data_IF_297434179859
#
_entry.id   IF_297434179859
#
_cell.length_a   1.000
_cell.length_b   1.000
_cell.length_c   1.000
_cell.angle_alpha   90.00
_cell.angle_beta   90.00
_cell.angle_gamma   90.00
#
_symmetry.space_group_name_H-M   'P 1'
#
loop_
_entity.id
_entity.type
_entity.pdbx_description
1 polymer ?
#
# COMPACT_ATOMS: atom_id res chain seq x y z
N UNK A 1 17.80 -4.30 -11.59
CA UNK A 1 18.47 -5.28 -12.48
C UNK A 1 18.92 -6.14 -11.29
N UNK A 2 18.48 -7.07 -10.97
CA UNK A 2 18.74 -8.21 -10.18
C UNK A 2 17.85 -9.51 -10.22
N UNK A 3 18.37 -10.66 -10.50
CA UNK A 3 17.60 -12.02 -10.77
C UNK A 3 18.18 -12.88 -9.71
N UNK A 4 17.27 -14.05 -9.24
CA UNK A 4 17.91 -15.23 -8.38
C UNK A 4 16.57 -16.06 -9.32
N UNK A 5 16.75 -17.03 -9.72
CA UNK A 5 16.03 -18.65 -10.02
C UNK A 5 16.51 -19.74 -9.08
N UNK A 6 15.40 -19.35 -8.70
CA UNK A 6 15.32 -20.93 -7.75
C UNK A 6 13.87 -21.92 -7.77
N UNK A 7 14.63 -23.25 -8.71
CA UNK A 7 13.63 -23.71 -9.11
C UNK A 7 14.18 -25.21 -8.01
N UNK A 8 12.97 -25.24 -7.12
CA UNK A 8 12.79 -26.56 -6.43
C UNK A 8 11.42 -26.71 -5.81
N UNK A 9 10.09 -26.89 -5.67
CA UNK A 9 8.92 -27.49 -4.75
C UNK A 9 9.14 -26.12 -3.39
N UNK A 10 8.89 -25.42 -3.31
CA UNK A 10 8.91 -24.16 -1.95
C UNK A 10 7.76 -23.27 -3.04
N UNK A 11 6.39 -22.84 -1.89
CA UNK A 11 5.69 -22.11 -2.05
C UNK A 11 6.72 -20.82 -2.09
N UNK A 12 7.49 -19.80 -3.25
CA UNK A 12 7.68 -18.59 -2.96
C UNK A 12 6.26 -17.93 -2.54
N UNK A 13 6.71 -17.42 -1.39
CA UNK A 13 5.87 -16.11 -1.02
C UNK A 13 6.66 -14.88 -1.24
N UNK A 14 6.50 -14.72 -2.93
CA UNK A 14 7.30 -13.82 -3.53
C UNK A 14 6.46 -12.42 -2.42
N UNK A 15 7.30 -11.86 -1.67
CA UNK A 15 6.26 -10.56 -0.70
C UNK A 15 6.56 -9.57 -1.94
N UNK A 16 5.34 -9.03 -2.51
CA UNK A 16 5.21 -8.04 -3.43
C UNK A 16 5.23 -6.72 -2.85
N UNK A 17 5.74 -5.55 -2.61
CA UNK A 17 5.64 -4.41 -2.12
C UNK A 17 4.50 -3.53 -2.56
N UNK A 18 3.62 -3.94 -1.72
CA UNK A 18 2.21 -2.33 -1.97
C UNK A 18 3.10 -1.29 -1.96
N UNK A 19 2.94 -0.09 -3.01
CA UNK A 19 3.75 1.02 -2.57
C UNK A 19 2.65 2.28 -2.49
N UNK A 20 3.25 2.94 -1.46
CA UNK A 20 2.87 4.28 -0.61
C UNK A 20 3.34 5.31 -0.97
N UNK A 21 2.88 6.20 -2.00
CA UNK A 21 3.50 7.74 -2.18
C UNK A 21 3.17 8.39 -1.25
N UNK A 22 4.10 9.65 -0.43
CA UNK A 22 4.00 10.30 0.47
C UNK A 22 4.18 11.47 0.06
N UNK A 23 3.18 12.48 0.14
CA UNK A 23 3.63 13.82 -0.10
C UNK A 23 3.76 14.36 1.30
N UNK A 24 5.28 14.28 1.38
CA UNK A 24 5.65 15.39 2.89
C UNK A 24 5.42 17.10 2.95
N UNK A 25 4.62 17.36 3.72
CA UNK A 25 4.78 19.10 3.75
C UNK A 25 6.24 19.81 3.68
N UNK A 26 5.97 20.91 2.42
CA UNK A 26 7.10 21.50 2.40
C UNK A 26 6.56 22.39 3.42
N UNK A 27 6.35 22.59 4.45
CA UNK A 27 6.21 23.72 5.79
C UNK A 27 6.98 23.44 6.76
N UNK A 28 8.01 25.20 6.54
CA UNK A 28 9.15 25.17 7.54
C UNK A 28 8.94 24.99 8.80
N UNK A 29 7.89 24.83 9.48
CA UNK A 29 7.44 24.91 11.02
C UNK A 29 6.96 23.51 11.25
N UNK A 30 6.40 22.48 10.98
CA UNK A 30 6.34 21.07 11.34
C UNK A 30 7.28 20.61 12.77
N UNK A 31 6.55 20.69 13.77
CA UNK A 31 7.31 20.20 15.14
C UNK A 31 7.88 18.96 14.73
N UNK A 32 8.56 18.20 15.60
CA UNK A 32 8.96 16.89 15.32
C UNK A 32 8.07 16.19 15.64
N UNK A 33 7.56 15.83 16.99
CA UNK A 33 6.65 15.10 17.19
C UNK A 33 5.02 15.00 16.29
N UNK A 34 4.36 16.51 15.43
CA UNK A 34 3.66 15.89 14.30
C UNK A 34 4.15 15.39 13.11
N UNK A 35 5.82 15.11 12.94
CA UNK A 35 6.15 14.38 11.70
C UNK A 35 5.58 12.67 12.32
N UNK A 36 6.40 12.60 13.76
CA UNK A 36 6.47 11.07 14.68
C UNK A 36 4.83 10.92 14.01
N UNK A 37 3.86 11.52 14.75
CA UNK A 37 2.93 11.39 14.60
C UNK A 37 2.01 11.14 13.12
N UNK A 38 2.58 11.75 11.86
CA UNK A 38 2.61 11.20 10.42
C UNK A 38 2.79 9.93 9.77
N UNK A 39 3.92 10.19 10.82
CA UNK A 39 4.95 8.42 10.16
C UNK A 39 4.03 7.49 11.16
N UNK A 40 3.69 7.60 12.25
CA UNK A 40 3.08 6.22 12.95
C UNK A 40 1.77 6.26 12.28
N UNK A 41 0.67 6.87 11.85
CA UNK A 41 -0.19 7.11 10.70
C UNK A 41 -0.02 6.27 10.31
N UNK A 42 0.82 6.74 8.36
CA UNK A 42 1.52 5.87 7.86
C UNK A 42 1.57 4.34 8.03
N UNK A 43 2.50 4.09 8.68
CA UNK A 43 2.96 2.96 9.20
C UNK A 43 1.48 2.01 9.86
N UNK A 44 0.55 2.45 10.31
CA UNK A 44 -0.30 1.72 11.00
C UNK A 44 -1.45 1.54 9.41
N UNK A 45 -1.38 2.27 9.02
CA UNK A 45 -2.59 2.16 7.51
C UNK A 45 -1.83 1.15 6.97
N UNK A 46 -0.49 1.11 6.73
CA UNK A 46 0.39 0.79 5.28
C UNK A 46 -0.36 -1.15 6.54
N UNK A 47 0.40 -1.41 7.21
CA UNK A 47 0.03 -2.43 8.08
C UNK A 47 -1.73 -2.69 8.16
N UNK A 48 -2.38 -2.05 8.27
CA UNK A 48 -3.75 -2.85 8.33
C UNK A 48 -4.21 -2.77 6.55
N UNK A 49 -3.87 -2.12 5.75
CA UNK A 49 -4.04 -2.52 4.15
C UNK A 49 -3.61 -3.30 3.38
N UNK A 50 -2.57 -3.79 4.04
CA UNK A 50 -1.49 -4.96 3.93
C UNK A 50 -2.27 -6.18 4.36
N UNK A 51 -2.66 -6.35 5.42
CA UNK A 51 -3.43 -7.69 5.76
C UNK A 51 -4.50 -7.48 4.89
N UNK A 52 -5.77 -6.69 4.82
CA UNK A 52 -6.45 -6.35 4.31
C UNK A 52 -6.54 -6.94 2.99
N UNK A 53 -5.68 -7.04 1.95
CA UNK A 53 -5.13 -7.14 0.98
C UNK A 53 -5.03 -8.39 0.81
N UNK A 54 -4.12 -9.31 1.68
CA UNK A 54 -3.59 -11.09 1.45
C UNK A 54 -5.28 -11.40 1.80
N UNK A 55 -6.10 -11.19 2.71
CA UNK A 55 -6.87 -11.93 2.91
C UNK A 55 -7.87 -11.63 1.50
N UNK A 56 -8.18 -10.46 0.83
CA UNK A 56 -9.05 -10.87 -0.45
C UNK A 56 -8.25 -11.66 -1.27
N UNK A 57 -7.09 -11.53 -1.49
CA UNK A 57 -6.22 -12.70 -2.29
C UNK A 57 -6.39 -13.54 -2.03
N UNK A 58 -6.30 -14.52 -1.07
CA UNK A 58 -6.85 -15.60 -0.58
C UNK A 58 -8.14 -15.64 -1.02
N UNK A 59 -9.66 -15.12 -0.57
CA UNK A 59 -10.64 -15.23 -1.21
C UNK A 59 -11.35 -15.15 -2.88
N UNK A 60 -10.32 -14.31 -3.10
CA UNK A 60 -10.43 -14.06 -5.07
C UNK A 60 -9.52 -14.88 -5.53
N UNK A 61 -8.42 -15.45 -5.40
CA UNK A 61 -7.39 -16.50 -6.26
C UNK A 61 -6.36 -15.59 -6.76
N UNK A 62 -6.53 -14.21 -6.30
CA UNK A 62 -5.28 -13.28 -7.09
C UNK A 62 -4.16 -13.87 -6.97
N UNK A 63 -3.24 -13.75 -7.63
CA UNK A 63 -1.76 -14.17 -7.88
C UNK A 63 -0.67 -13.46 -7.51
N UNK A 64 -1.23 -12.09 -8.21
CA UNK A 64 -0.09 -10.88 -7.91
C UNK A 64 -1.00 -9.47 -7.79
N UNK A 65 -0.55 -8.93 -6.93
CA UNK A 65 -1.14 -6.90 -6.82
C UNK A 65 -0.04 -6.16 -7.05
N UNK A 66 0.64 -6.62 -7.78
CA UNK A 66 2.56 -6.06 -8.03
C UNK A 66 1.74 -4.50 -8.15
N UNK A 67 1.01 -3.80 -8.44
CA UNK A 67 0.91 -2.60 -8.86
C UNK A 67 0.03 -1.90 -8.13
N UNK A 68 -0.49 -2.64 -6.84
CA UNK A 68 -1.62 -1.92 -5.89
C UNK A 68 -0.55 -0.27 -5.40
N UNK A 69 -1.10 1.03 -5.88
CA UNK A 69 -0.45 1.87 -5.27
C UNK A 69 -1.07 2.99 -4.76
N UNK A 70 -1.24 3.40 -3.61
CA UNK A 70 -1.68 3.92 -2.37
C UNK A 70 -1.36 5.45 -2.53
N UNK A 71 -1.86 6.80 -2.14
CA UNK A 71 -1.37 8.13 -1.70
C UNK A 71 -1.75 8.14 -0.41
N UNK A 72 -0.99 8.79 0.22
CA UNK A 72 -0.93 9.14 1.44
C UNK A 72 -0.87 10.97 1.88
N UNK A 73 -1.78 11.78 1.72
CA UNK A 73 -1.76 13.31 1.62
C UNK A 73 -1.74 13.56 3.33
N UNK A 74 -0.59 13.93 3.56
CA UNK A 74 -0.01 14.75 5.42
C UNK A 74 -0.83 15.58 5.40
N UNK A 75 -1.52 16.56 4.83
CA UNK A 75 -2.26 18.09 5.23
C UNK A 75 -3.75 17.24 5.89
N UNK A 76 -4.49 16.52 4.85
CA UNK A 76 -5.38 16.01 5.19
C UNK A 76 -5.17 15.06 6.17
N UNK A 77 -4.53 14.09 6.37
CA UNK A 77 -4.20 12.89 6.90
C UNK A 77 -5.29 11.52 6.83
N UNK A 78 -5.30 11.74 5.23
CA UNK A 78 -6.27 10.76 4.28
C UNK A 78 -5.23 10.33 3.43
N UNK A 79 -5.66 9.14 3.17
CA UNK A 79 -5.23 7.60 1.98
C UNK A 79 -6.09 7.64 0.76
N UNK A 80 -5.58 8.04 -0.31
CA UNK A 80 -6.39 7.42 -1.23
C UNK A 80 -5.80 6.19 -1.91
N UNK A 81 -7.15 5.33 -2.73
CA UNK A 81 -6.21 4.22 -3.29
C UNK A 81 -5.27 5.35 -5.04
N UNK A 82 -4.79 4.92 -5.35
CA UNK A 82 -3.87 5.90 -6.40
C UNK A 82 -4.57 5.37 -7.57
N UNK A 83 -4.63 6.27 -9.03
CA UNK A 83 -5.20 5.73 -10.25
C UNK A 83 -3.95 5.00 -11.09
N UNK A 84 -3.12 4.73 -10.81
CA UNK A 84 -1.99 3.77 -11.09
C UNK A 84 -2.04 2.11 -10.81
N UNK A 85 -3.04 2.35 -9.84
CA UNK A 85 -3.39 1.02 -9.44
C UNK A 85 -4.22 0.29 -10.61
N UNK A 86 -3.40 -1.35 -11.43
CA UNK A 86 -4.76 -1.18 -12.61
C UNK A 86 -5.67 -2.11 -12.32
N UNK A 87 -6.52 -2.03 -13.21
CA UNK A 87 -7.89 -2.81 -13.45
C UNK A 87 -7.80 -3.92 -13.27
N UNK A 88 -8.52 -5.20 -12.28
CA UNK A 88 -10.08 -4.39 -12.12
C UNK A 88 -9.49 -4.33 -10.59
N UNK A 89 -7.91 -4.45 -9.68
CA UNK A 89 -8.32 -3.78 -8.28
C UNK A 89 -8.73 -2.66 -8.27
N UNK A 90 -8.54 -1.56 -8.95
CA UNK A 90 -8.76 -0.34 -8.83
C UNK A 90 -10.30 -0.48 -8.54
N UNK A 91 -11.34 -0.87 -9.65
CA UNK A 91 -12.50 -0.78 -9.67
C UNK A 91 -13.26 -0.94 -8.16
N UNK A 92 -12.28 -2.86 -7.66
CA UNK A 92 -12.83 -3.63 -6.59
C UNK A 92 -12.97 -2.45 -5.19
N UNK A 93 -11.39 -2.61 -4.90
CA UNK A 93 -10.57 -1.55 -3.94
C UNK A 93 -11.63 -0.43 -3.79
N UNK A 94 -11.47 0.52 -4.65
CA UNK A 94 -12.29 1.53 -5.05
C UNK A 94 -13.85 1.68 -3.88
N UNK A 95 -14.80 0.07 -4.27
CA UNK A 95 -16.19 -0.32 -3.50
C UNK A 95 -15.67 -0.33 -2.04
N UNK A 96 -14.70 -1.16 -2.17
CA UNK A 96 -14.47 -1.87 -0.64
C UNK A 96 -14.18 -1.22 0.28
N UNK A 97 -12.72 -0.39 -0.11
CA UNK A 97 -12.33 0.74 0.86
C UNK A 97 -13.34 2.09 1.32
N UNK A 98 -14.42 2.02 0.46
CA UNK A 98 -15.56 3.20 0.76
C UNK A 98 -14.76 4.29 1.08
N UNK A 99 -14.03 4.82 1.09
CA UNK A 99 -13.05 5.95 0.72
C UNK A 99 -13.79 7.24 0.42
#
# INVERSE_FOLDING_TARGET
>A
MCFEIVNLTTFVVTYFPIVMNVSWLDKQNSTTSFTEDLIQLEFDFRQKITRFILLEMDKNGWDGLDDMHFDFCTDQKTFSLSLKTPEPYFSYFSKVLSL
#
